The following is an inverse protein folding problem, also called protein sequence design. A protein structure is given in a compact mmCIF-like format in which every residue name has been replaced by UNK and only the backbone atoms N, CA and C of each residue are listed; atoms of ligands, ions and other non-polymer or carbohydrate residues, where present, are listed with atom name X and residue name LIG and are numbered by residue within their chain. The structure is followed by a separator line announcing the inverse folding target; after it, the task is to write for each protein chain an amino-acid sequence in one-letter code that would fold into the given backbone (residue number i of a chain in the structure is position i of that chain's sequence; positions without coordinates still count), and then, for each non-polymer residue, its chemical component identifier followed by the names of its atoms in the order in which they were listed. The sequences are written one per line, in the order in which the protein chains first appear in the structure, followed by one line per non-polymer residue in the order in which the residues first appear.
data_IF_819328946122
#
_entry.id   IF_819328946122
#
_cell.length_a   1.000
_cell.length_b   1.000
_cell.length_c   1.000
_cell.angle_alpha   90.00
_cell.angle_beta   90.00
_cell.angle_gamma   90.00
#
_symmetry.space_group_name_H-M   'P 1'
#
loop_
_entity.id
_entity.type
_entity.pdbx_description
1 polymer ?
#
# COMPACT_ATOMS: atom_id res chain seq x y z
N UNK A 1 15.17 1.63 11.02
CA UNK A 1 14.62 2.74 10.60
C UNK A 1 13.11 2.70 10.77
N UNK A 2 12.41 4.13 11.15
CA UNK A 2 10.92 4.15 11.11
C UNK A 2 10.90 4.94 10.37
N UNK A 3 9.55 4.54 9.54
CA UNK A 3 9.35 5.84 8.16
C UNK A 3 8.25 6.40 8.42
N UNK A 4 8.15 7.50 7.67
CA UNK A 4 7.24 9.18 7.95
C UNK A 4 5.95 8.75 7.94
N UNK A 5 5.34 7.66 7.23
CA UNK A 5 3.81 7.26 7.31
C UNK A 5 4.01 6.00 8.43
N UNK A 6 2.05 5.77 8.08
CA UNK A 6 2.00 4.15 8.74
C UNK A 6 1.57 3.38 7.97
N UNK A 7 1.37 3.65 6.73
CA UNK A 7 1.42 3.12 5.18
C UNK A 7 2.30 3.59 3.82
N UNK A 8 3.87 3.26 3.67
CA UNK A 8 4.10 4.21 2.77
C UNK A 8 4.53 3.26 1.46
N UNK A 9 4.61 3.88 0.02
CA UNK A 9 4.35 3.41 -1.24
C UNK A 9 6.01 3.96 -1.30
N UNK A 10 6.79 2.82 -1.07
CA UNK A 10 8.28 3.43 -1.44
C UNK A 10 8.42 3.28 -3.33
N UNK A 11 9.37 4.32 -3.27
CA UNK A 11 9.41 4.88 -4.54
C UNK A 11 8.23 5.35 -5.44
N UNK A 12 6.98 6.11 -4.74
CA UNK A 12 5.94 6.47 -5.57
C UNK A 12 6.50 7.56 -6.29
N UNK A 13 5.91 8.22 -7.11
CA UNK A 13 5.81 9.58 -7.64
C UNK A 13 7.43 9.93 -8.41
N UNK A 14 8.44 8.86 -8.52
CA UNK A 14 9.43 8.86 -9.10
C UNK A 14 9.04 7.23 -9.89
N UNK A 15 8.61 6.09 -9.49
CA UNK A 15 8.89 4.85 -10.37
C UNK A 15 7.14 4.42 -10.37
N UNK A 16 7.29 3.79 -11.21
CA UNK A 16 5.68 3.17 -11.78
C UNK A 16 5.47 1.27 -10.58
N UNK A 17 6.34 1.11 -9.69
CA UNK A 17 5.28 0.24 -9.33
C UNK A 17 6.64 -0.04 -8.32
N UNK A 18 6.21 -0.64 -6.56
CA UNK A 18 6.94 -0.50 -5.58
C UNK A 18 7.03 -1.44 -4.66
N UNK A 19 7.13 -1.77 -3.62
CA UNK A 19 6.50 -1.93 -2.55
C UNK A 19 5.97 -1.38 -1.35
N UNK A 20 4.74 -1.97 -0.88
CA UNK A 20 4.14 -1.50 -0.21
C UNK A 20 4.58 -1.77 0.87
N UNK A 21 5.16 -0.70 2.40
CA UNK A 21 5.72 -0.76 3.89
C UNK A 21 4.68 -0.19 4.71
N UNK A 22 4.72 -0.73 6.09
CA UNK A 22 4.40 -0.17 7.27
C UNK A 22 5.64 0.53 7.94
N UNK A 23 4.75 1.38 8.76
CA UNK A 23 5.97 2.17 9.32
C UNK A 23 7.01 1.92 10.17
N UNK A 24 6.92 0.65 10.76
CA UNK A 24 8.43 -0.92 10.98
C UNK A 24 9.07 -1.00 10.04
N UNK A 25 8.65 -0.99 8.66
CA UNK A 25 9.37 -1.77 7.30
C UNK A 25 8.72 -2.80 7.02
N UNK A 26 7.74 -3.62 7.85
CA UNK A 26 6.92 -4.48 7.12
C UNK A 26 6.37 -4.62 5.77
N UNK A 27 6.60 -5.60 4.79
CA UNK A 27 6.27 -5.23 3.58
C UNK A 27 4.83 -6.29 3.72
N UNK A 28 3.84 -5.60 3.31
CA UNK A 28 2.30 -6.06 3.21
C UNK A 28 1.83 -6.12 1.84
N UNK A 29 2.58 -5.92 0.90
CA UNK A 29 2.15 -5.91 -0.67
C UNK A 29 3.18 -5.02 -1.49
N UNK A 30 2.29 -4.61 -2.83
CA UNK A 30 2.75 -4.06 -4.01
C UNK A 30 2.24 -3.23 -4.19
N UNK A 31 2.78 -1.92 -5.28
CA UNK A 31 1.84 -0.73 -5.61
C UNK A 31 2.43 -0.62 -7.22
N UNK A 32 1.18 -0.60 -7.97
CA UNK A 32 1.59 -0.06 -9.20
C UNK A 32 0.86 1.12 -9.67
N UNK A 33 1.32 1.66 -10.95
CA UNK A 33 0.68 3.18 -11.56
C UNK A 33 0.15 2.47 -13.13
N UNK A 34 -0.97 2.45 -13.30
CA UNK A 34 -2.11 2.44 -13.92
C UNK A 34 -2.08 4.12 -14.94
N UNK A 35 -1.99 3.77 -15.47
CA UNK A 35 -3.00 4.74 -16.93
C UNK A 35 -1.72 6.15 -16.77
N UNK A 36 -0.57 5.90 -16.00
CA UNK A 36 0.01 7.09 -15.68
C UNK A 36 -0.57 7.82 -14.09
N UNK A 37 -1.69 7.63 -13.55
CA UNK A 37 -2.38 8.00 -12.72
C UNK A 37 -3.12 7.54 -11.73
N UNK A 38 -3.16 6.30 -11.91
CA UNK A 38 -4.06 5.76 -10.56
C UNK A 38 -3.00 4.54 -10.28
N UNK A 39 -3.04 4.68 -8.88
CA UNK A 39 -2.10 3.83 -7.63
C UNK A 39 -3.09 2.44 -7.48
N UNK A 40 -2.74 1.65 -8.02
CA UNK A 40 -3.20 -0.20 -7.38
C UNK A 40 -2.35 -0.72 -6.24
N UNK A 41 -2.72 -1.29 -5.36
CA UNK A 41 -2.73 -2.17 -4.15
C UNK A 41 -3.14 -3.33 -4.61
N UNK A 42 -1.86 -3.87 -3.99
CA UNK A 42 -1.71 -5.39 -4.61
C UNK A 42 -1.67 -6.25 -3.05
N UNK A 43 -2.29 -7.05 -2.32
CA UNK A 43 -1.76 -7.70 -0.87
C UNK A 43 -0.38 -8.56 -1.48
N UNK A 44 0.53 -9.10 -0.15
CA UNK A 44 1.18 -9.73 -0.44
C UNK A 44 1.11 -11.95 -0.61
N UNK A 45 -0.36 -11.83 -0.35
CA UNK A 45 -0.88 -13.44 -0.93
C UNK A 45 -1.69 -13.00 -1.68
N UNK A 46 -1.82 -11.84 -2.50
CA UNK A 46 -3.34 -11.47 -3.69
C UNK A 46 -2.72 -12.21 -4.73
N UNK A 47 -3.49 -12.23 -5.71
CA UNK A 47 -3.12 -11.97 -7.40
C UNK A 47 -3.06 -10.62 -7.75
N UNK A 48 -3.90 -9.99 -7.17
CA UNK A 48 -4.65 -8.98 -7.56
C UNK A 48 -5.05 -7.54 -7.06
N UNK A 49 -5.14 -6.28 -7.56
CA UNK A 49 -5.42 -5.47 -7.02
C UNK A 49 -6.36 -5.78 -5.85
N UNK A 50 -6.92 -5.14 -4.97
CA UNK A 50 -7.81 -5.21 -4.14
C UNK A 50 -8.21 -3.26 -3.63
N UNK A 51 -7.35 -2.50 -3.99
CA UNK A 51 -7.33 -0.85 -3.62
C UNK A 51 -7.33 0.17 -4.86
N UNK A 52 -7.62 0.57 -5.45
CA UNK A 52 -6.94 1.69 -6.37
C UNK A 52 -7.20 3.19 -6.15
N UNK A 53 -6.70 4.18 -6.31
CA UNK A 53 -6.94 5.81 -6.32
C UNK A 53 -5.92 6.10 -7.07
N UNK A 54 -6.24 8.00 -7.68
CA UNK A 54 -5.49 8.64 -7.90
C UNK A 54 -4.83 9.57 -6.96
N UNK A 55 -5.28 9.42 -5.78
CA UNK A 55 -4.25 10.14 -4.73
C UNK A 55 -3.47 9.25 -3.52
N UNK A 56 -2.65 9.08 -3.73
CA UNK A 56 -1.94 8.63 -2.60
C UNK A 56 -2.34 8.41 -1.11
N UNK A 57 -2.75 9.60 -0.79
CA UNK A 57 -2.93 9.62 0.81
C UNK A 57 -4.11 9.17 0.78
N UNK A 58 -4.80 9.04 -0.47
CA UNK A 58 -6.41 8.03 0.10
C UNK A 58 -6.21 6.37 -0.02
N UNK A 59 -5.06 6.33 -0.73
CA UNK A 59 -4.60 4.76 -1.31
C UNK A 59 -4.18 4.37 0.21
N UNK A 60 -3.31 5.23 0.71
CA UNK A 60 -2.59 4.45 2.14
C UNK A 60 -3.77 4.41 3.42
N UNK A 61 -4.87 5.64 3.61
CA UNK A 61 -5.39 5.33 4.20
C UNK A 61 -6.74 4.06 3.82
N UNK A 62 -6.98 3.83 2.84
CA UNK A 62 -7.53 2.07 2.94
C UNK A 62 -6.86 0.63 3.34
N UNK A 63 -5.38 1.20 2.65
CA UNK A 63 -4.95 0.35 3.19
C UNK A 63 -4.59 -0.17 4.93
N UNK A 64 -4.61 1.30 5.08
CA UNK A 64 -4.50 1.06 6.70
C UNK A 64 -5.52 0.58 7.49
N UNK A 65 -6.76 1.30 7.03
CA UNK A 65 -7.80 0.39 7.36
C UNK A 65 -8.00 -1.24 7.47
N UNK A 66 -7.54 -1.45 6.04
CA UNK A 66 -7.62 -3.04 5.91
C UNK A 66 -6.56 -3.83 6.73
N UNK A 67 -5.60 -3.23 7.20
CA UNK A 67 -4.48 -4.05 7.50
C UNK A 67 -4.80 -3.99 9.20
N UNK A 68 -5.63 -3.16 9.53
CA UNK A 68 -6.09 -2.98 10.58
C UNK A 68 -7.05 -4.29 10.93
N UNK A 69 -8.06 -4.38 9.94
CA UNK A 69 -8.93 -5.05 9.95
C UNK A 69 -8.59 -6.61 10.18
N UNK A 70 -7.20 -6.87 9.32
CA UNK A 70 -7.39 -8.04 9.56
C UNK A 70 -6.24 -8.82 10.67
N UNK A 71 -5.76 -7.62 11.35
CA UNK A 71 -5.17 -7.95 12.31
C UNK A 71 -5.99 -8.21 14.03
N UNK A 72 -6.92 -7.46 13.73
CA UNK A 72 -8.12 -8.22 14.46
C UNK A 72 -8.73 -9.26 14.42
N UNK A 73 -8.93 -10.19 12.85
CA UNK A 73 -8.93 -11.50 13.14
C UNK A 73 -8.03 -12.79 13.10
N UNK A 74 -6.30 -11.87 13.45
CA UNK A 74 -5.25 -13.02 14.05
C UNK A 74 -5.39 -13.07 15.55
N UNK A 75 -6.42 -12.65 16.32
CA UNK A 75 -6.21 -12.66 17.70
C UNK A 75 -7.37 -13.85 18.23
#
# INVERSE_FOLDING_TARGET
MQLQFKINLLGAYEEVAGDVVTQDGEIIGFWSLIDGAIYDFTPLDGDRPIFSHSFIWALCDQIGKWLEQQSEYRH
#
